data_IF_756228330818
#
_entry.id   IF_756228330818
#
_cell.length_a   1.000
_cell.length_b   1.000
_cell.length_c   1.000
_cell.angle_alpha   90.00
_cell.angle_beta   90.00
_cell.angle_gamma   90.00
#
_symmetry.space_group_name_H-M   'P 1'
#
loop_
_entity.id
_entity.type
_entity.pdbx_description
1 polymer ?
#
# COMPACT_ATOMS: atom_id res chain seq x y z
N UNK A 1 15.46 1.30 29.82
CA UNK A 1 15.02 0.32 28.68
C UNK A 1 13.62 0.67 28.15
N UNK A 2 14.21 1.41 27.15
CA UNK A 2 12.59 2.16 26.94
C UNK A 2 12.76 1.00 25.14
N UNK A 3 11.46 0.57 25.45
CA UNK A 3 11.02 -0.37 24.21
C UNK A 3 10.78 0.06 22.90
N UNK A 4 11.88 0.07 21.90
CA UNK A 4 11.53 0.73 20.38
C UNK A 4 9.78 0.17 20.07
N UNK A 5 9.00 1.43 19.47
CA UNK A 5 7.59 1.20 19.30
C UNK A 5 7.89 0.09 18.12
N UNK A 6 7.59 -1.53 18.35
CA UNK A 6 7.20 -2.34 17.28
C UNK A 6 6.12 -2.02 16.28
N UNK A 7 6.53 -2.68 15.25
CA UNK A 7 5.23 -2.96 14.17
C UNK A 7 3.38 -3.10 15.04
N UNK A 8 3.89 -3.55 15.93
CA UNK A 8 2.27 -3.77 16.69
C UNK A 8 1.46 -2.74 17.41
N UNK A 9 2.08 -1.92 17.01
CA UNK A 9 1.50 -0.74 17.33
C UNK A 9 0.66 0.61 15.77
N UNK A 10 1.14 -0.10 15.19
CA UNK A 10 0.46 0.55 13.46
C UNK A 10 -0.28 -0.40 13.34
N UNK A 11 -0.49 -1.53 13.31
CA UNK A 11 -0.96 -3.13 12.47
C UNK A 11 -1.82 -3.27 13.96
N UNK A 12 -3.48 -3.09 13.67
CA UNK A 12 -4.73 -4.22 13.90
C UNK A 12 -5.42 -4.99 12.85
N UNK A 13 -4.83 -6.44 13.26
CA UNK A 13 -5.10 -7.47 12.28
C UNK A 13 -6.66 -7.45 12.00
N UNK A 14 -7.26 -6.90 12.86
CA UNK A 14 -8.63 -6.79 12.77
C UNK A 14 -9.53 -5.79 12.28
N UNK A 15 -8.49 -4.77 11.54
CA UNK A 15 -8.97 -3.54 11.26
C UNK A 15 -9.75 -3.21 9.64
N UNK A 16 -9.87 -4.85 9.06
CA UNK A 16 -10.19 -4.64 8.05
C UNK A 16 -9.02 -4.83 7.12
N UNK A 17 -9.57 -4.82 5.36
CA UNK A 17 -8.28 -4.53 4.44
C UNK A 17 -7.59 -3.61 4.55
N UNK A 18 -6.53 -4.63 4.03
CA UNK A 18 -4.84 -3.14 4.35
C UNK A 18 -4.32 -3.36 3.22
N UNK A 19 -5.01 -1.94 2.56
CA UNK A 19 -4.22 -1.61 1.38
C UNK A 19 -2.45 -1.21 1.11
N UNK A 20 -1.87 -1.65 0.45
CA UNK A 20 -0.41 -1.52 0.72
C UNK A 20 -0.23 -1.02 -0.62
N UNK A 21 1.13 0.15 -0.28
CA UNK A 21 1.52 0.39 -1.64
C UNK A 21 2.83 0.84 -1.41
N UNK A 22 3.50 1.40 -2.19
CA UNK A 22 5.26 2.40 -1.86
C UNK A 22 5.40 3.04 -3.20
N UNK A 23 6.77 3.56 -3.49
CA UNK A 23 6.94 4.73 -4.53
C UNK A 23 6.47 3.85 -5.73
N UNK A 24 7.41 2.82 -6.26
CA UNK A 24 7.17 2.28 -7.75
C UNK A 24 6.77 0.82 -7.66
N UNK A 25 6.16 -0.15 -6.52
CA UNK A 25 5.75 -1.27 -6.22
C UNK A 25 6.79 -2.46 -5.44
N UNK A 26 8.37 -1.85 -6.04
CA UNK A 26 9.00 -2.66 -5.55
C UNK A 26 9.56 -3.11 -4.37
N UNK A 27 9.03 -2.08 -3.35
CA UNK A 27 8.74 -2.51 -1.63
C UNK A 27 7.75 -3.51 -1.45
N UNK A 28 6.78 -2.94 -2.16
CA UNK A 28 5.81 -3.86 -2.20
C UNK A 28 5.89 -5.11 -2.11
N UNK A 29 6.37 -5.65 -3.66
CA UNK A 29 6.87 -6.96 -3.87
C UNK A 29 7.42 -7.82 -2.68
N UNK A 30 7.98 -7.34 -1.55
CA UNK A 30 8.81 -7.78 -0.31
C UNK A 30 7.83 -7.87 0.78
N UNK A 31 7.11 -6.48 1.09
CA UNK A 31 6.29 -6.50 2.14
C UNK A 31 4.71 -6.86 2.19
N UNK A 32 4.10 -6.92 1.00
CA UNK A 32 2.88 -7.77 0.72
C UNK A 32 2.81 -9.00 1.46
N UNK A 33 3.65 -10.12 0.16
CA UNK A 33 3.57 -11.79 0.81
C UNK A 33 4.04 -11.39 2.42
N UNK A 34 4.41 -10.73 3.38
CA UNK A 34 5.21 -11.11 4.71
C UNK A 34 3.72 -10.45 5.29
N UNK A 35 2.82 -9.42 4.64
CA UNK A 35 1.49 -9.25 5.40
C UNK A 35 0.30 -10.35 5.23
N UNK A 36 0.33 -10.77 4.23
CA UNK A 36 0.13 -12.02 3.84
C UNK A 36 -0.08 -13.42 4.66
N UNK A 37 0.94 -13.41 5.93
CA UNK A 37 1.31 -14.59 6.71
C UNK A 37 0.75 -14.12 7.79
N UNK A 38 -0.51 -13.10 7.75
CA UNK A 38 -1.28 -12.34 9.29
C UNK A 38 -2.61 -12.98 8.58
N UNK A 39 -4.00 -12.96 9.32
CA UNK A 39 -4.75 -13.06 8.85
C UNK A 39 -5.75 -11.71 8.45
N UNK A 40 -5.05 -11.09 8.17
CA UNK A 40 -5.87 -9.96 7.26
C UNK A 40 -5.80 -10.04 5.72
N UNK A 41 -6.66 -9.29 5.30
CA UNK A 41 -7.36 -9.14 3.87
C UNK A 41 -6.08 -8.10 3.33
N UNK A 42 -5.53 -8.71 2.45
CA UNK A 42 -4.28 -7.62 1.57
C UNK A 42 -3.96 -7.19 0.35
N UNK A 43 -4.49 -6.09 0.03
CA UNK A 43 -4.87 -5.70 -1.37
C UNK A 43 -3.28 -4.30 -1.84
N UNK A 44 -3.26 -4.83 -2.77
CA UNK A 44 -1.83 -4.35 -3.53
C UNK A 44 -2.19 -2.91 -4.89
N UNK A 45 -1.75 -2.05 -4.75
CA UNK A 45 -2.01 -0.84 -5.57
C UNK A 45 -0.90 -1.09 -6.65
N UNK A 46 -1.83 -1.77 -7.86
CA UNK A 46 -0.36 -1.44 -9.25
C UNK A 46 -0.02 -0.31 -9.49
N UNK A 47 1.13 -0.43 -9.63
CA UNK A 47 2.25 0.34 -10.19
C UNK A 47 3.02 1.56 -9.09
N UNK A 48 1.72 1.15 -7.46
CA UNK A 48 1.60 1.76 -6.39
C UNK A 48 1.33 3.34 -6.69
N UNK A 49 2.01 4.19 -6.17
CA UNK A 49 1.77 5.89 -6.15
C UNK A 49 2.36 6.29 -7.37
N UNK A 50 3.65 5.73 -8.27
CA UNK A 50 3.63 6.09 -9.59
C UNK A 50 2.68 5.62 -10.52
N UNK A 51 1.96 4.15 -10.26
CA UNK A 51 0.81 4.01 -11.24
C UNK A 51 -0.16 4.69 -10.80
N UNK A 52 -0.56 5.46 -9.63
CA UNK A 52 -1.71 6.32 -9.36
C UNK A 52 -1.26 7.66 -9.84
N UNK A 53 0.11 8.66 -10.37
CA UNK A 53 0.20 9.80 -10.53
C UNK A 53 -0.12 9.74 -11.91
N UNK A 54 0.41 8.50 -12.53
CA UNK A 54 -0.19 8.51 -14.01
C UNK A 54 -1.24 8.46 -14.51
N UNK A 55 -2.19 7.93 -14.11
CA UNK A 55 -3.62 7.73 -13.89
C UNK A 55 -4.26 9.03 -13.24
N UNK A 56 -3.63 9.43 -12.46
CA UNK A 56 -4.27 11.27 -12.39
C UNK A 56 -3.78 12.23 -13.09
N UNK A 57 -2.33 12.01 -14.00
CA UNK A 57 -2.47 13.09 -14.95
C UNK A 57 -2.86 12.30 -16.13
N UNK A 58 -3.68 11.79 -16.54
CA UNK A 58 -4.30 10.95 -17.95
C UNK A 58 -6.06 11.66 -17.63
N UNK A 59 -6.10 11.67 -16.00
CA UNK A 59 -7.56 11.87 -15.75
C UNK A 59 -7.49 13.80 -16.02
N UNK A 60 -6.64 14.17 -15.46
CA UNK A 60 -6.62 15.82 -15.27
C UNK A 60 -6.94 16.19 -16.69
N UNK A 61 -6.76 16.00 -17.60
CA UNK A 61 -7.08 16.28 -19.06
C UNK A 61 -8.15 15.12 -19.96
N UNK A 62 -9.84 14.91 -19.25
CA UNK A 62 -10.36 14.16 -19.95
C UNK A 62 -11.01 14.94 -21.13
N UNK A 63 -10.88 16.24 -21.59
CA UNK A 63 -11.63 17.08 -22.09
C UNK A 63 -11.19 18.44 -23.00
N UNK A 64 -10.08 18.03 -23.73
CA UNK A 64 -9.77 18.81 -24.79
C UNK A 64 -10.47 18.68 -25.92
N UNK A 65 -11.60 18.33 -26.42
CA UNK A 65 -11.94 18.88 -27.88
C UNK A 65 -12.21 19.97 -27.74
#
# INVERSE_FOLDING_TARGET
MRARAGIAWLFDPGAGTIVTFCQSGLRNSVAAPALRRTSSDIIEIDGSYAGWARWSTAQAFPTSL
#
